data_IF_713573466683
#
_entry.id   IF_713573466683
#
_cell.length_a   1.000
_cell.length_b   1.000
_cell.length_c   1.000
_cell.angle_alpha   90.00
_cell.angle_beta   90.00
_cell.angle_gamma   90.00
#
_symmetry.space_group_name_H-M   'P 1'
#
loop_
_entity.id
_entity.type
_entity.pdbx_description
1 polymer ?
#
# COMPACT_ATOMS: atom_id res chain seq x y z
N UNK A 1 14.05 -19.42 -1.72
CA UNK A 1 13.26 -19.02 -1.12
C UNK A 1 12.62 -19.77 -0.18
N UNK A 2 11.76 -19.18 0.28
CA UNK A 2 10.22 -19.67 0.19
C UNK A 2 9.28 -19.46 -0.39
N UNK A 3 8.32 -20.33 -1.01
CA UNK A 3 7.07 -19.76 -1.87
C UNK A 3 6.31 -18.72 -2.10
N UNK A 4 6.39 -18.79 -0.50
CA UNK A 4 5.13 -18.15 0.20
C UNK A 4 5.20 -17.46 1.59
N UNK A 5 4.59 -16.43 1.80
CA UNK A 5 4.66 -15.80 3.21
C UNK A 5 3.59 -15.20 3.64
N UNK A 6 2.88 -15.41 4.95
CA UNK A 6 1.45 -15.38 4.90
C UNK A 6 1.67 -14.45 6.88
N UNK A 7 1.40 -12.70 6.14
CA UNK A 7 1.52 -11.80 6.91
C UNK A 7 0.30 -11.40 7.55
N UNK A 8 0.29 -10.75 8.94
CA UNK A 8 -1.21 -9.90 9.27
C UNK A 8 -0.96 -8.86 9.51
N UNK A 9 -1.62 -7.74 8.89
CA UNK A 9 -2.02 -6.47 9.17
C UNK A 9 -2.78 -5.91 9.91
N UNK A 10 -2.38 -5.97 11.43
CA UNK A 10 -2.87 -5.90 12.41
C UNK A 10 -3.34 -3.84 13.20
N UNK A 11 -4.32 -3.73 13.88
CA UNK A 11 -4.08 -2.23 13.95
C UNK A 11 -5.32 -1.89 14.80
N UNK A 12 -5.08 -0.80 15.26
CA UNK A 12 -6.68 0.00 15.84
C UNK A 12 -7.56 0.73 14.71
N UNK A 13 -9.01 1.35 14.82
CA UNK A 13 -9.56 2.45 13.80
C UNK A 13 -8.59 3.11 13.68
N UNK A 14 -8.62 3.79 12.31
CA UNK A 14 -7.96 4.64 11.50
C UNK A 14 -6.33 4.91 12.22
N UNK A 15 -5.88 3.50 11.69
CA UNK A 15 -4.45 3.37 12.01
C UNK A 15 -3.80 3.36 10.55
N UNK A 16 -4.42 3.77 9.20
CA UNK A 16 -4.22 3.71 7.60
C UNK A 16 -3.97 2.41 6.84
N UNK A 17 -4.54 1.37 7.68
CA UNK A 17 -4.65 -0.36 6.92
C UNK A 17 -4.60 0.03 5.57
N UNK A 18 -6.05 0.00 5.26
CA UNK A 18 -6.43 0.33 3.65
C UNK A 18 -5.60 0.97 2.74
N UNK A 19 -4.78 2.28 3.06
CA UNK A 19 -3.56 2.71 2.22
C UNK A 19 -2.49 1.57 2.32
N UNK A 20 -2.04 1.48 3.32
CA UNK A 20 -0.84 0.33 3.60
C UNK A 20 -1.05 -0.77 2.21
N UNK A 21 -2.11 -1.22 2.81
CA UNK A 21 -2.59 -2.74 1.45
C UNK A 21 -2.34 -2.58 0.73
N UNK A 22 -2.76 -1.25 -0.35
CA UNK A 22 -2.26 -0.26 -1.53
C UNK A 22 -1.28 -0.51 -1.85
N UNK A 23 -0.48 0.02 -0.84
CA UNK A 23 1.07 0.34 -1.18
C UNK A 23 1.80 -1.07 -1.02
N UNK A 24 1.62 -1.82 -0.08
CA UNK A 24 2.35 -3.57 -0.42
C UNK A 24 1.86 -3.74 -1.58
N UNK A 25 0.50 -3.97 -1.65
CA UNK A 25 0.16 -4.70 -2.75
C UNK A 25 1.10 -4.03 -4.21
N UNK A 26 1.10 -2.82 -4.51
CA UNK A 26 1.74 -2.50 -5.31
C UNK A 26 3.52 -2.72 -5.26
N UNK A 27 3.85 -2.22 -4.27
CA UNK A 27 5.59 -2.67 -4.33
C UNK A 27 6.08 -4.15 -4.31
N UNK A 28 5.17 -4.59 -3.94
CA UNK A 28 5.90 -5.85 -3.85
C UNK A 28 5.52 -6.57 -5.15
N UNK A 29 4.32 -6.24 -5.95
CA UNK A 29 3.98 -6.75 -6.79
C UNK A 29 5.33 -6.25 -8.19
N UNK A 30 5.82 -5.22 -8.01
CA UNK A 30 7.02 -4.30 -8.80
C UNK A 30 8.21 -5.33 -8.15
N UNK A 31 8.57 -5.95 -7.07
CA UNK A 31 9.38 -6.84 -6.97
C UNK A 31 9.36 -8.04 -7.71
N UNK A 32 8.41 -8.30 -8.50
CA UNK A 32 8.08 -9.45 -8.70
C UNK A 32 7.14 -10.85 -8.27
N UNK A 33 6.50 -10.31 -6.98
CA UNK A 33 5.98 -11.37 -6.18
C UNK A 33 4.36 -10.92 -6.28
N UNK A 34 3.49 -12.44 -5.96
CA UNK A 34 2.39 -12.62 -6.14
C UNK A 34 1.55 -12.05 -4.78
N UNK A 35 1.12 -10.79 -4.81
CA UNK A 35 0.52 -10.57 -3.56
C UNK A 35 -1.20 -10.84 -3.31
N UNK A 36 -1.73 -11.72 -2.51
CA UNK A 36 -2.68 -11.68 -2.18
C UNK A 36 -3.28 -10.92 -1.05
N UNK A 37 -4.36 -10.20 -1.02
CA UNK A 37 -4.66 -9.64 0.16
C UNK A 37 -6.08 -9.98 0.59
N UNK A 38 -5.86 -10.62 1.82
CA UNK A 38 -7.74 -11.14 2.67
C UNK A 38 -8.31 -10.14 3.27
N UNK A 39 -9.59 -10.03 2.67
CA UNK A 39 -10.04 -8.95 3.34
C UNK A 39 -10.40 -9.01 4.88
N UNK A 40 -10.92 -7.72 5.65
CA UNK A 40 -11.21 -7.75 7.03
C UNK A 40 -13.14 -8.55 6.91
N UNK A 41 -12.96 -9.62 7.69
CA UNK A 41 -14.74 -10.85 7.74
C UNK A 41 -15.28 -10.28 8.26
N UNK A 42 -15.39 -9.73 9.79
CA UNK A 42 -16.13 -8.67 10.26
C UNK A 42 -17.14 -7.59 9.56
N UNK A 43 -16.39 -6.47 8.87
CA UNK A 43 -17.33 -6.27 7.96
C UNK A 43 -18.25 -6.54 6.72
N UNK A 44 -17.43 -8.17 6.14
CA UNK A 44 -18.45 -8.55 5.41
C UNK A 44 -19.43 -9.24 6.40
N UNK A 45 -19.62 -9.89 7.74
CA UNK A 45 -20.60 -10.19 8.44
C UNK A 45 -21.37 -9.15 8.76
N UNK A 46 -20.98 -8.28 9.13
CA UNK A 46 -21.82 -6.83 8.87
C UNK A 46 -22.73 -6.24 7.93
N UNK A 47 -22.43 -6.24 6.75
CA UNK A 47 -22.96 -6.16 5.95
C UNK A 47 -23.72 -7.07 5.40
N UNK A 48 -23.57 -9.00 5.83
CA UNK A 48 -24.48 -9.49 5.42
C UNK A 48 -25.50 -9.66 6.47
N UNK A 49 -25.69 -8.61 7.40
CA UNK A 49 -26.42 -8.34 8.35
C UNK A 49 -25.82 -9.29 9.78
N UNK A 50 -25.23 -9.62 10.26
CA UNK A 50 -24.35 -10.22 11.35
C UNK A 50 -24.44 -9.04 12.37
N UNK A 51 -24.98 -9.19 13.12
CA UNK A 51 -24.89 -8.03 14.55
C UNK A 51 -24.41 -8.39 15.58
N UNK A 52 -22.75 -7.82 15.97
CA UNK A 52 -22.14 -8.35 16.67
C UNK A 52 -22.08 -7.48 18.19
N UNK A 53 -23.12 -6.78 17.77
CA UNK A 53 -23.46 -5.09 19.23
C UNK A 53 -25.07 -6.55 19.65
N UNK A 54 -24.79 -7.86 19.32
CA UNK A 54 -26.19 -8.67 20.38
C UNK A 54 -26.18 -8.74 21.86
N UNK A 55 -26.96 -8.61 22.60
CA UNK A 55 -27.18 -9.19 24.01
C UNK A 55 -27.39 -11.07 24.22
N UNK A 56 -27.41 -10.85 22.84
CA UNK A 56 -27.66 -12.72 22.90
C UNK A 56 -26.15 -13.32 22.83
N UNK A 57 -26.16 -13.59 24.09
CA UNK A 57 -24.61 -14.73 23.95
C UNK A 57 -24.54 -15.61 23.22
N UNK A 58 -25.52 -16.69 22.45
CA UNK A 58 -25.40 -17.93 22.02
C UNK A 58 -25.42 -17.40 20.68
N UNK A 59 -26.15 -16.30 20.30
CA UNK A 59 -26.15 -16.06 18.73
C UNK A 59 -24.91 -14.82 18.46
N UNK A 60 -24.57 -14.39 19.73
CA UNK A 60 -22.74 -13.83 19.39
C UNK A 60 -21.65 -14.80 19.25
N UNK A 61 -21.57 -15.89 20.21
CA UNK A 61 -21.02 -17.18 20.15
C UNK A 61 -21.11 -17.93 18.52
N UNK A 62 -21.86 -17.76 18.43
CA UNK A 62 -21.75 -18.54 16.93
C UNK A 62 -21.74 -17.35 16.04
N UNK A 63 -21.88 -16.55 16.14
CA UNK A 63 -21.19 -15.46 14.30
C UNK A 63 -19.90 -15.82 15.04
N UNK A 64 -19.38 -15.15 15.66
CA UNK A 64 -17.93 -15.19 16.30
C UNK A 64 -16.80 -16.68 15.99
N UNK A 65 -17.93 -18.01 16.33
CA UNK A 65 -16.92 -19.01 15.92
C UNK A 65 -17.20 -18.95 14.24
N UNK A 66 -18.01 -18.78 13.76
CA UNK A 66 -18.88 -18.93 12.40
C UNK A 66 -17.11 -17.93 11.86
N UNK A 67 -16.98 -16.45 12.15
CA UNK A 67 -15.82 -15.89 11.88
C UNK A 67 -14.50 -16.36 11.72
N UNK A 68 -14.19 -17.08 12.56
CA UNK A 68 -12.89 -17.70 13.12
C UNK A 68 -12.60 -18.78 11.96
N UNK A 69 -13.70 -19.66 12.11
CA UNK A 69 -13.91 -21.14 11.31
C UNK A 69 -13.75 -20.05 9.65
N UNK A 70 -14.32 -19.07 9.31
CA UNK A 70 -14.28 -18.85 7.83
C UNK A 70 -12.76 -18.26 7.92
N UNK A 71 -11.69 -17.43 8.96
CA UNK A 71 -11.00 -16.81 8.71
C UNK A 71 -10.18 -18.08 8.04
N UNK A 72 -9.98 -18.65 8.80
CA UNK A 72 -9.46 -19.97 8.85
C UNK A 72 -9.41 -20.57 7.81
N UNK A 73 -10.43 -21.08 6.85
CA UNK A 73 -10.44 -21.63 5.55
C UNK A 73 -10.01 -20.76 4.41
N UNK A 74 -10.46 -19.29 4.57
CA UNK A 74 -10.27 -18.39 3.56
C UNK A 74 -8.31 -18.12 3.65
N UNK A 75 -7.86 -18.33 4.89
CA UNK A 75 -6.22 -18.73 4.67
C UNK A 75 -6.21 -19.61 3.82
N UNK A 76 -6.58 -21.36 4.03
CA UNK A 76 -5.98 -21.95 3.83
C UNK A 76 -6.64 -22.29 1.89
N UNK A 77 -7.65 -21.54 1.66
CA UNK A 77 -7.63 -21.82 0.51
C UNK A 77 -6.55 -20.82 -0.71
N UNK A 78 -6.67 -19.39 0.32
CA UNK A 78 -5.58 -18.67 -0.89
C UNK A 78 -4.05 -19.25 -0.86
N UNK A 79 -3.70 -19.66 0.54
CA UNK A 79 -2.50 -20.63 0.59
C UNK A 79 -2.07 -21.78 -0.51
N UNK A 80 -3.42 -22.63 -0.51
CA UNK A 80 -3.34 -23.61 -1.70
C UNK A 80 -3.12 -22.97 -3.00
N UNK A 81 -3.90 -22.17 -3.77
CA UNK A 81 -3.76 -20.71 -4.48
C UNK A 81 -2.70 -20.54 -5.01
N UNK A 82 -1.34 -19.66 -3.72
CA UNK A 82 -0.65 -18.97 -3.61
C UNK A 82 0.50 -19.84 -3.67
N UNK A 83 0.50 -21.50 -3.45
CA UNK A 83 1.62 -22.91 -3.67
C UNK A 83 1.24 -23.28 -4.89
N UNK A 84 0.09 -22.67 -5.49
CA UNK A 84 -0.13 -23.42 -7.07
C UNK A 84 0.93 -23.08 -8.62
N UNK A 85 1.08 -21.24 -7.71
CA UNK A 85 1.99 -20.47 -9.17
C UNK A 85 3.17 -21.11 -9.28
N UNK A 86 4.05 -20.25 -9.88
CA UNK A 86 5.33 -19.65 -9.86
C UNK A 86 6.30 -19.30 -9.57
N UNK A 87 5.47 -17.77 -9.45
CA UNK A 87 6.18 -16.91 -8.66
C UNK A 87 6.26 -16.48 -7.10
N UNK A 88 7.14 -16.61 -6.47
CA UNK A 88 7.03 -16.31 -5.11
C UNK A 88 5.82 -15.75 -4.46
N UNK A 89 5.31 -15.64 -3.24
CA UNK A 89 3.74 -15.25 -3.01
C UNK A 89 3.58 -14.52 -1.81
N UNK A 90 3.09 -13.44 -1.60
CA UNK A 90 2.61 -13.27 -0.36
C UNK A 90 1.38 -12.95 -0.10
N UNK A 91 0.96 -13.43 0.76
CA UNK A 91 -0.51 -13.47 1.30
C UNK A 91 -0.34 -12.22 2.58
N UNK A 92 -1.43 -11.36 2.58
CA UNK A 92 -1.62 -10.05 3.60
C UNK A 92 -3.05 -10.62 4.26
N UNK A 93 -3.07 -10.87 5.53
CA UNK A 93 -4.77 -10.72 6.18
C UNK A 93 -4.71 -9.32 6.87
N UNK A 94 -5.86 -8.50 6.02
CA UNK A 94 -6.11 -7.45 7.08
C UNK A 94 -7.06 -8.04 8.20
N UNK A 95 -6.37 -7.95 9.05
CA UNK A 95 -6.37 -8.44 10.78
C UNK A 95 -6.57 -10.22 10.55
N UNK A 96 -6.11 -10.58 11.78
CA UNK A 96 -5.61 -12.33 11.38
C UNK A 96 -6.73 -12.76 12.75
N UNK A 97 -6.70 -13.93 12.87
CA UNK A 97 -7.34 -14.61 14.07
C UNK A 97 -7.31 -14.03 15.24
N UNK A 98 -6.33 -13.87 15.29
CA UNK A 98 -5.78 -13.59 17.02
C UNK A 98 -6.74 -12.07 16.69
N UNK A 99 -6.71 -11.09 16.09
CA UNK A 99 -7.91 -9.55 16.23
C UNK A 99 -9.14 -9.80 16.96
N UNK A 100 -9.36 -11.20 16.73
CA UNK A 100 -11.22 -11.43 16.99
C UNK A 100 -11.23 -11.91 18.86
N UNK A 101 -9.75 -12.17 19.06
CA UNK A 101 -9.90 -12.70 20.94
C UNK A 101 -10.19 -11.20 21.14
N UNK A 102 -9.19 -9.58 20.43
CA UNK A 102 -9.53 -8.63 21.33
C UNK A 102 -10.95 -8.02 21.69
N UNK A 103 -11.80 -9.10 21.05
CA UNK A 103 -13.30 -8.60 21.27
C UNK A 103 -14.15 -9.47 22.15
N UNK A 104 -13.35 -10.42 22.43
CA UNK A 104 -13.94 -11.86 23.59
C UNK A 104 -13.55 -11.48 24.91
N UNK A 105 -14.53 -11.96 26.23
CA UNK A 105 -14.00 -12.40 27.28
C UNK A 105 -13.04 -13.26 27.18
N UNK A 106 -12.13 -13.32 28.52
CA UNK A 106 -11.12 -14.96 28.35
C UNK A 106 -12.02 -15.98 28.47
N UNK A 107 -13.00 -16.32 29.19
CA UNK A 107 -13.24 -17.25 29.07
C UNK A 107 -14.28 -18.28 27.75
N UNK A 108 -15.01 -17.11 26.79
CA UNK A 108 -15.43 -17.26 25.23
C UNK A 108 -14.21 -17.66 24.53
N UNK A 109 -12.94 -17.29 24.84
CA UNK A 109 -11.71 -17.16 23.73
C UNK A 109 -11.17 -18.68 24.05
N UNK A 110 -11.32 -18.86 25.16
CA UNK A 110 -10.69 -20.65 26.20
C UNK A 110 -12.35 -21.27 25.35
N UNK A 111 -13.18 -20.92 25.30
CA UNK A 111 -14.15 -22.12 24.90
C UNK A 111 -14.00 -22.36 23.52
N UNK A 112 -13.56 -21.19 22.49
CA UNK A 112 -13.72 -21.43 21.29
C UNK A 112 -12.42 -21.79 21.09
N UNK A 113 -11.23 -21.95 22.08
CA UNK A 113 -10.21 -22.70 21.51
C UNK A 113 -10.15 -24.02 21.61
N UNK A 114 -10.99 -24.72 22.71
CA UNK A 114 -11.18 -25.78 23.33
C UNK A 114 -12.25 -26.90 21.94
N UNK A 115 -13.46 -25.92 21.60
CA UNK A 115 -14.39 -26.65 20.53
C UNK A 115 -13.50 -26.89 19.50
N UNK A 116 -12.53 -25.85 19.24
CA UNK A 116 -11.77 -26.04 18.05
C UNK A 116 -10.41 -27.11 17.99
N UNK A 117 -10.32 -27.67 19.43
CA UNK A 117 -8.91 -28.05 19.99
C UNK A 117 -7.57 -27.42 19.55
N UNK A 118 -7.91 -26.34 19.61
CA UNK A 118 -6.89 -25.45 19.11
C UNK A 118 -6.01 -24.83 20.32
N UNK A 119 -5.29 -23.96 20.02
CA UNK A 119 -4.45 -22.83 21.04
C UNK A 119 -3.73 -21.82 20.74
N UNK A 120 -3.83 -20.76 21.11
CA UNK A 120 -2.80 -19.81 21.17
C UNK A 120 -1.55 -19.55 20.36
N UNK A 121 -0.66 -20.52 21.17
CA UNK A 121 0.64 -21.27 20.05
C UNK A 121 0.06 -21.75 18.65
N UNK A 122 -0.81 -22.17 18.24
CA UNK A 122 -1.32 -22.81 17.03
C UNK A 122 -1.54 -21.23 15.96
N UNK A 123 -2.61 -20.90 16.90
CA UNK A 123 -2.86 -19.62 15.85
C UNK A 123 -2.43 -18.48 15.92
N UNK A 124 -1.61 -18.18 16.83
CA UNK A 124 -0.78 -17.28 17.01
C UNK A 124 0.72 -17.23 16.28
N UNK A 125 1.52 -18.36 16.48
CA UNK A 125 2.93 -18.41 16.32
C UNK A 125 2.91 -19.18 14.67
N UNK A 126 2.14 -20.74 14.81
CA UNK A 126 2.19 -21.31 13.66
C UNK A 126 1.88 -21.19 12.26
N UNK A 127 0.99 -20.24 12.59
CA UNK A 127 -0.04 -19.96 11.21
C UNK A 127 0.36 -18.41 10.53
N UNK A 128 1.34 -17.84 11.07
CA UNK A 128 1.96 -16.20 10.56
C UNK A 128 3.61 -16.26 10.40
N UNK A 129 3.70 -15.46 9.05
CA UNK A 129 5.35 -15.51 9.44
C UNK A 129 6.05 -14.30 10.35
N UNK A 130 4.86 -13.40 9.77
CA UNK A 130 4.98 -12.04 10.69
C UNK A 130 3.71 -11.44 10.86
N UNK A 131 3.80 -10.53 11.84
CA UNK A 131 2.25 -9.50 12.29
C UNK A 131 2.82 -8.08 12.47
N UNK A 132 2.40 -7.30 11.50
CA UNK A 132 3.05 -5.76 11.52
C UNK A 132 1.14 -5.32 12.20
N UNK A 133 1.69 -4.65 13.47
CA UNK A 133 0.65 -3.93 14.13
C UNK A 133 1.02 -2.43 13.61
N UNK A 134 0.00 -1.57 12.74
CA UNK A 134 0.09 0.15 12.75
C UNK A 134 -0.69 0.37 14.02
N UNK A 135 0.35 1.14 14.73
CA UNK A 135 -0.66 1.85 15.61
C UNK A 135 -1.53 2.98 15.11
N UNK A 136 -3.12 2.83 16.16
CA UNK A 136 -3.82 3.80 15.63
C UNK A 136 -3.36 5.25 15.26
N UNK A 137 -4.10 6.20 14.78
CA UNK A 137 -3.83 7.52 15.05
C UNK A 137 -4.70 8.47 16.23
N UNK A 138 -5.37 7.77 16.97
CA UNK A 138 -5.37 7.72 18.14
C UNK A 138 -4.54 8.44 19.39
N UNK A 139 -3.33 7.42 18.94
CA UNK A 139 -2.17 7.67 19.50
C UNK A 139 -1.00 8.12 19.13
N UNK A 140 -0.74 9.61 19.29
CA UNK A 140 0.22 10.55 18.86
C UNK A 140 0.46 10.73 17.50
N UNK A 141 -1.28 10.90 17.33
CA UNK A 141 -1.45 11.23 15.86
C UNK A 141 -2.96 12.05 15.50
N UNK A 142 -3.29 12.29 17.12
CA UNK A 142 -4.88 12.63 17.06
C UNK A 142 -5.30 13.95 16.70
N UNK A 143 -4.45 14.78 15.78
CA UNK A 143 -4.97 15.55 15.15
C UNK A 143 -5.22 14.95 13.52
N UNK A 144 -5.01 13.78 13.30
CA UNK A 144 -5.50 12.86 11.99
C UNK A 144 -6.34 12.00 12.38
N UNK A 145 -6.66 11.82 13.75
CA UNK A 145 -7.74 10.98 13.93
C UNK A 145 -9.43 11.67 13.23
N UNK A 146 -9.86 11.43 12.55
CA UNK A 146 -10.99 11.95 12.17
C UNK A 146 -12.13 10.97 11.73
N UNK A 147 -13.45 11.36 12.45
CA UNK A 147 -14.29 10.64 12.12
C UNK A 147 -15.62 10.84 10.39
N UNK A 148 -14.61 11.26 9.49
CA UNK A 148 -15.11 11.31 8.57
C UNK A 148 -15.19 10.52 7.43
N UNK A 149 -14.55 9.62 7.38
CA UNK A 149 -14.51 8.59 6.45
C UNK A 149 -15.16 7.41 6.72
N UNK A 150 -16.19 7.00 7.95
CA UNK A 150 -16.94 5.59 8.35
C UNK A 150 -18.09 6.73 8.92
N UNK A 151 -19.44 6.20 8.35
CA UNK A 151 -20.65 6.74 8.97
C UNK A 151 -20.79 5.14 9.89
N UNK A 152 -20.28 4.76 10.31
CA UNK A 152 -20.06 3.43 11.02
C UNK A 152 -19.23 3.73 12.76
N UNK A 153 -18.49 4.66 12.53
CA UNK A 153 -17.42 4.86 13.58
C UNK A 153 -18.24 5.38 15.06
N UNK A 154 -18.28 4.64 15.96
CA UNK A 154 -18.87 4.58 17.49
C UNK A 154 -18.07 5.02 18.22
N UNK A 155 -16.74 4.97 18.06
CA UNK A 155 -15.58 4.65 19.20
C UNK A 155 -15.06 6.35 19.54
N UNK A 156 -14.61 6.71 20.61
CA UNK A 156 -13.98 7.74 20.65
C UNK A 156 -12.36 7.66 20.96
N UNK A 157 -11.85 8.71 21.11
CA UNK A 157 -10.00 8.58 21.40
C UNK A 157 -9.75 7.72 22.35
N UNK A 158 -9.87 7.61 23.37
CA UNK A 158 -9.92 6.37 24.38
C UNK A 158 -10.49 5.21 24.01
N UNK A 159 -11.47 5.03 23.79
CA UNK A 159 -11.96 3.90 23.03
C UNK A 159 -11.10 3.30 21.94
N UNK A 160 -10.66 3.87 21.27
CA UNK A 160 -9.63 3.80 20.12
C UNK A 160 -8.39 3.08 20.49
N UNK A 161 -7.75 3.70 21.66
CA UNK A 161 -6.70 3.64 22.12
C UNK A 161 -6.59 2.41 22.71
N UNK A 162 -7.80 1.82 23.70
CA UNK A 162 -7.69 0.76 24.56
C UNK A 162 -8.40 -0.50 23.89
N UNK A 163 -8.39 -0.40 22.43
CA UNK A 163 -8.75 -1.21 21.15
C UNK A 163 -7.38 -1.36 20.65
N UNK A 164 -6.33 -0.53 20.31
CA UNK A 164 -5.36 -0.91 19.94
C UNK A 164 -4.26 -1.26 20.45
N UNK A 165 -4.09 -1.25 22.43
CA UNK A 165 -3.85 -2.06 23.10
C UNK A 165 -3.97 -3.19 23.11
N UNK A 166 -5.10 -3.49 23.50
CA UNK A 166 -6.03 -5.20 23.28
C UNK A 166 -5.44 -5.79 21.87
N UNK A 167 -5.87 -4.95 21.15
CA UNK A 167 -4.96 -5.91 19.72
C UNK A 167 -3.41 -5.92 19.59
N UNK A 168 -2.73 -5.11 20.06
CA UNK A 168 -1.35 -5.35 20.63
C UNK A 168 -0.97 -6.67 21.40
N UNK A 169 -1.78 -6.69 22.63
CA UNK A 169 -1.56 -7.94 23.03
C UNK A 169 -2.33 -9.40 22.30
N UNK A 170 -3.14 -9.28 22.10
CA UNK A 170 -3.87 -10.68 21.22
C UNK A 170 -2.66 -10.95 20.54
N UNK A 171 -1.64 -10.07 20.09
CA UNK A 171 -0.26 -10.96 19.18
C UNK A 171 1.19 -10.97 20.02
N UNK A 172 1.18 -10.39 21.28
CA UNK A 172 2.20 -10.43 22.03
C UNK A 172 2.55 -11.72 22.17
N UNK A 173 3.88 -12.13 21.79
CA UNK A 173 4.39 -13.22 22.00
C UNK A 173 5.12 -14.26 20.75
N UNK A 174 4.44 -13.41 19.61
CA UNK A 174 4.65 -13.59 18.28
C UNK A 174 6.52 -13.80 18.12
N UNK A 175 7.24 -14.25 17.23
CA UNK A 175 7.86 -14.30 17.24
C UNK A 175 8.84 -13.26 16.31
N UNK A 176 7.82 -13.08 15.30
CA UNK A 176 8.46 -11.64 14.66
C UNK A 176 6.81 -10.71 14.50
N UNK A 177 6.54 -10.10 15.85
CA UNK A 177 6.03 -9.22 16.30
C UNK A 177 6.54 -7.75 15.25
N UNK A 178 5.94 -6.75 14.91
CA UNK A 178 6.46 -5.57 14.75
C UNK A 178 5.55 -4.43 14.27
N UNK A 179 5.58 -3.50 15.41
CA UNK A 179 4.86 -2.25 15.87
C UNK A 179 5.06 -1.18 15.16
N UNK A 180 4.68 -0.93 14.39
CA UNK A 180 4.76 0.42 13.41
C UNK A 180 4.02 2.16 13.92
N UNK A 181 4.78 2.62 14.88
CA UNK A 181 4.21 3.52 15.39
C UNK A 181 3.81 4.96 14.41
N UNK A 182 3.00 5.89 15.52
CA UNK A 182 2.92 7.27 14.41
C UNK A 182 4.17 7.75 14.32
N UNK A 183 4.70 8.18 13.04
CA UNK A 183 5.86 9.47 12.94
C UNK A 183 5.50 10.48 12.51
N UNK A 184 6.62 11.33 12.35
CA UNK A 184 6.54 12.73 11.54
C UNK A 184 5.26 13.00 10.31
N UNK A 185 5.50 11.62 9.55
CA UNK A 185 4.38 12.06 8.47
C UNK A 185 3.75 10.48 8.04
N UNK A 186 2.74 10.02 7.67
CA UNK A 186 2.04 8.78 7.43
C UNK A 186 2.62 8.22 5.94
N UNK A 187 3.22 9.14 5.33
CA UNK A 187 4.32 8.54 4.27
C UNK A 187 5.51 7.57 4.91
N UNK A 188 6.62 8.36 6.06
CA UNK A 188 7.28 7.54 7.06
C UNK A 188 6.73 6.32 7.42
N UNK A 189 5.62 6.38 7.85
CA UNK A 189 5.18 5.33 8.58
C UNK A 189 4.58 4.03 7.59
N UNK A 190 4.01 4.66 6.19
CA UNK A 190 3.91 3.20 5.36
C UNK A 190 5.07 2.77 4.97
N UNK A 191 6.43 3.39 5.05
CA UNK A 191 8.01 3.34 4.18
C UNK A 191 8.03 2.48 5.54
N UNK A 192 8.01 2.20 7.14
CA UNK A 192 8.37 1.73 7.97
C UNK A 192 7.57 0.33 7.79
N UNK A 193 5.81 0.02 7.60
CA UNK A 193 5.61 -1.21 6.96
C UNK A 193 6.07 -1.96 5.71
N UNK A 194 6.56 -1.15 5.21
CA UNK A 194 7.01 -2.21 3.69
C UNK A 194 8.50 -2.68 4.27
N UNK A 195 9.11 -1.70 4.74
CA UNK A 195 10.13 -2.00 5.56
C UNK A 195 10.16 -3.45 6.23
N UNK A 196 9.67 -3.41 7.18
CA UNK A 196 9.27 -4.68 7.89
C UNK A 196 8.99 -5.70 7.41
N UNK A 197 7.96 -5.49 6.00
CA UNK A 197 7.74 -6.61 5.19
C UNK A 197 8.78 -7.26 4.39
N UNK A 198 9.90 -6.25 3.74
CA UNK A 198 10.63 -6.48 3.02
C UNK A 198 11.69 -7.14 4.11
N UNK A 199 12.31 -7.23 5.18
CA UNK A 199 13.06 -7.82 6.11
C UNK A 199 12.58 -9.52 6.16
N UNK A 200 11.57 -9.25 6.66
CA UNK A 200 10.42 -10.17 6.77
C UNK A 200 10.98 -11.15 5.27
N UNK A 201 10.63 -11.24 4.00
CA UNK A 201 10.85 -11.29 3.02
C UNK A 201 12.42 -11.96 2.64
N UNK A 202 13.37 -11.27 3.33
CA UNK A 202 14.43 -11.01 3.00
C UNK A 202 15.34 -10.44 1.82
N UNK A 203 14.30 -9.29 1.08
CA UNK A 203 14.65 -8.50 0.03
C UNK A 203 14.46 -7.02 0.46
N UNK A 204 15.38 -6.37 -0.51
CA UNK A 204 15.85 -5.05 -0.28
C UNK A 204 14.46 -4.31 0.42
N UNK A 205 14.96 -3.42 1.58
CA UNK A 205 13.89 -2.54 2.05
C UNK A 205 13.61 -1.53 1.43
N UNK A 206 12.31 -0.94 1.61
CA UNK A 206 11.76 0.75 0.68
C UNK A 206 12.51 1.76 1.13
N UNK A 207 12.02 2.47 0.76
CA UNK A 207 13.52 3.84 0.52
C UNK A 207 13.03 5.07 1.16
N UNK A 208 14.21 5.85 1.58
CA UNK A 208 14.26 6.70 2.35
C UNK A 208 14.50 8.07 1.58
N UNK A 209 14.91 8.30 0.18
CA UNK A 209 15.00 8.85 -0.52
C UNK A 209 14.54 8.84 -2.32
N UNK A 210 14.20 9.27 -3.17
CA UNK A 210 13.81 9.44 -4.49
C UNK A 210 14.97 9.82 -5.17
N UNK A 211 16.21 9.52 -5.96
CA UNK A 211 16.83 10.19 -6.64
C UNK A 211 16.28 10.07 -8.58
N UNK A 212 16.52 11.08 -8.51
CA UNK A 212 16.33 11.54 -10.11
C UNK A 212 17.55 11.46 -11.35
N UNK A 213 17.53 11.01 -12.35
CA UNK A 213 18.99 11.35 -13.05
C UNK A 213 18.39 11.56 -14.43
N UNK A 214 18.62 12.26 -15.17
CA UNK A 214 18.70 12.82 -16.45
C UNK A 214 19.50 11.71 -17.29
N UNK A 215 19.19 11.12 -18.05
CA UNK A 215 20.19 9.96 -18.74
C UNK A 215 19.99 9.57 -20.30
N UNK A 216 21.02 8.63 -20.45
CA UNK A 216 20.78 8.50 -22.02
C UNK A 216 21.19 6.69 -21.90
N UNK A 217 20.44 5.89 -22.70
CA UNK A 217 19.91 4.47 -22.85
C UNK A 217 21.62 4.35 -23.42
N UNK A 218 22.43 3.27 -23.40
CA UNK A 218 23.87 3.05 -24.31
C UNK A 218 23.81 1.81 -24.58
N UNK A 219 23.16 0.84 -23.63
CA UNK A 219 22.94 -0.81 -24.29
C UNK A 219 21.94 -0.90 -23.87
N UNK A 220 21.75 -2.51 -24.01
CA UNK A 220 20.35 -3.47 -24.14
C UNK A 220 19.66 -3.38 -22.53
N UNK A 221 18.38 -3.28 -22.10
CA UNK A 221 18.05 -2.98 -20.52
C UNK A 221 17.55 -4.65 -20.36
N UNK A 222 18.30 -5.59 -19.53
CA UNK A 222 17.70 -7.24 -19.29
C UNK A 222 16.30 -7.21 -18.67
N UNK A 223 15.58 -7.97 -18.86
CA UNK A 223 14.29 -7.87 -18.32
C UNK A 223 13.70 -7.15 -17.97
N UNK A 224 13.89 -6.23 -19.24
CA UNK A 224 12.72 -4.62 -18.89
C UNK A 224 11.05 -4.84 -19.18
N UNK A 225 10.46 -4.34 -18.45
CA UNK A 225 9.07 -4.16 -18.76
C UNK A 225 8.46 -3.12 -19.07
N UNK A 226 8.12 -3.06 -20.37
CA UNK A 226 8.07 -1.69 -20.80
C UNK A 226 6.24 -1.70 -20.03
N UNK A 227 5.45 -0.10 -20.00
CA UNK A 227 4.08 0.50 -19.81
C UNK A 227 4.08 1.23 -20.16
N UNK A 228 2.78 1.97 -20.84
CA UNK A 228 3.06 3.07 -21.62
C UNK A 228 1.65 4.01 -20.36
N UNK A 229 2.37 5.05 -20.17
CA UNK A 229 1.47 5.90 -18.84
C UNK A 229 1.26 7.32 -19.59
N UNK A 230 0.10 7.32 -19.14
CA UNK A 230 -0.36 8.94 -19.45
C UNK A 230 -0.86 9.72 -18.30
N UNK A 231 -0.33 11.09 -18.70
CA UNK A 231 -0.27 11.99 -16.91
C UNK A 231 -1.37 13.02 -17.52
N UNK A 232 -2.32 13.67 -16.96
CA UNK A 232 -3.61 14.50 -17.49
C UNK A 232 -3.42 15.56 -16.03
N UNK A 233 -3.32 17.16 -15.57
CA UNK A 233 -3.47 17.58 -14.71
C UNK A 233 -4.92 18.03 -14.88
N UNK A 234 -5.43 18.06 -13.95
CA UNK A 234 -7.19 18.94 -13.55
C UNK A 234 -6.88 20.63 -13.09
N UNK A 235 -8.15 20.91 -13.61
CA UNK A 235 -8.01 22.24 -12.79
C UNK A 235 -8.52 22.42 -11.26
N UNK A 236 -7.46 22.81 -10.45
CA UNK A 236 -7.87 23.15 -8.99
C UNK A 236 -8.24 24.23 -8.69
N UNK A 237 -8.74 24.56 -7.59
CA UNK A 237 -9.40 26.06 -7.21
C UNK A 237 -8.19 25.98 -5.87
N UNK A 238 -8.04 25.22 -5.38
CA UNK A 238 -6.68 25.45 -4.20
C UNK A 238 -5.30 25.32 -5.03
N UNK A 239 -4.52 25.02 -3.99
CA UNK A 239 -2.84 24.90 -4.28
C UNK A 239 -2.72 23.62 -4.57
N UNK A 240 -3.77 22.54 -4.70
CA UNK A 240 -3.48 21.18 -4.87
C UNK A 240 -3.17 20.80 -6.04
N UNK A 241 -2.28 20.06 -6.47
CA UNK A 241 -2.08 19.32 -7.76
C UNK A 241 -2.92 17.76 -8.13
N UNK A 242 -4.15 18.22 -8.69
CA UNK A 242 -5.32 16.85 -9.28
C UNK A 242 -5.11 15.97 -10.46
N UNK A 243 -4.21 15.39 -10.38
CA UNK A 243 -4.28 14.68 -11.86
C UNK A 243 -5.00 13.06 -11.77
N UNK A 244 -4.98 12.92 -13.41
CA UNK A 244 -5.77 11.65 -13.63
C UNK A 244 -4.21 10.89 -14.34
N UNK A 245 -3.94 9.49 -14.32
CA UNK A 245 -3.39 8.80 -14.49
C UNK A 245 -3.92 7.31 -15.18
N UNK A 246 -3.40 7.18 -16.61
CA UNK A 246 -3.60 6.02 -17.21
C UNK A 246 -2.68 5.48 -17.47
N UNK A 247 -2.36 3.76 -16.74
CA UNK A 247 -1.11 3.40 -17.17
C UNK A 247 -1.49 2.07 -17.84
N UNK A 248 -0.55 0.98 -18.68
CA UNK A 248 -1.12 -0.38 -19.56
C UNK A 248 -0.20 -0.41 -20.38
N UNK A 249 -0.51 -1.61 -21.33
CA UNK A 249 0.21 -2.17 -22.25
C UNK A 249 -1.36 -2.66 -23.14
N UNK A 250 -1.04 -3.04 -24.34
CA UNK A 250 -1.94 -3.29 -25.26
C UNK A 250 -3.56 -3.33 -25.21
N UNK A 251 -3.52 -2.46 -24.78
CA UNK A 251 -5.43 -2.08 -24.56
C UNK A 251 -5.55 -2.21 -23.43
N UNK A 252 -4.88 -3.29 -22.46
CA UNK A 252 -5.39 -3.17 -20.94
C UNK A 252 -4.67 -1.85 -20.15
N UNK A 253 -5.62 -1.18 -19.43
CA UNK A 253 -4.94 0.08 -18.90
C UNK A 253 -5.99 0.03 -17.86
N UNK A 254 -5.08 0.20 -16.45
CA UNK A 254 -5.68 0.78 -15.30
C UNK A 254 -5.45 2.37 -14.82
N UNK A 255 -6.76 3.39 -14.31
CA UNK A 255 -6.91 4.36 -14.31
C UNK A 255 -6.75 4.77 -12.48
N UNK A 256 -5.99 6.20 -12.42
CA UNK A 256 -6.35 6.34 -11.24
C UNK A 256 -6.59 8.15 -11.10
N UNK A 257 -6.69 8.62 -10.17
CA UNK A 257 -6.80 9.71 -10.08
C UNK A 257 -6.61 9.86 -8.31
N UNK A 258 -5.68 11.00 -8.18
CA UNK A 258 -4.25 11.69 -7.51
C UNK A 258 -5.20 12.81 -7.00
N UNK A 259 -5.48 13.45 -5.79
CA UNK A 259 -5.09 14.60 -5.29
C UNK A 259 -4.02 14.51 -4.19
N UNK A 260 -3.17 16.00 -4.55
CA UNK A 260 -1.82 16.52 -3.85
C UNK A 260 -2.17 17.73 -3.26
N UNK A 261 -2.37 17.76 -1.78
CA UNK A 261 -2.96 18.86 -1.16
C UNK A 261 -1.75 19.21 -0.72
N UNK A 262 -1.36 20.64 -0.89
CA UNK A 262 0.12 21.31 -0.29
C UNK A 262 -0.10 22.46 0.63
N UNK A 263 0.10 21.98 1.56
CA UNK A 263 0.04 22.24 3.30
C UNK A 263 1.10 23.15 3.34
N UNK A 264 1.29 24.29 4.25
CA UNK A 264 2.85 24.65 4.75
C UNK A 264 3.61 24.05 5.45
N UNK A 265 3.18 22.55 5.86
CA UNK A 265 3.76 21.57 6.20
C UNK A 265 4.24 20.27 6.16
N UNK A 266 2.94 20.09 5.31
CA UNK A 266 2.21 18.51 4.91
C UNK A 266 2.20 18.47 3.15
N UNK A 267 2.87 17.63 2.64
CA UNK A 267 1.88 17.43 1.14
C UNK A 267 1.51 15.84 1.42
N UNK A 268 -0.05 16.24 1.59
CA UNK A 268 -0.78 15.23 1.54
C UNK A 268 -1.57 14.64 -0.10
N UNK A 269 -0.98 13.33 -0.32
CA UNK A 269 -1.11 12.48 -1.37
C UNK A 269 -2.32 11.46 -1.50
N UNK A 270 -3.32 11.83 -1.58
CA UNK A 270 -4.80 10.74 -1.81
C UNK A 270 -4.64 10.58 -2.97
N UNK A 271 -4.58 9.01 -3.34
CA UNK A 271 -4.66 7.89 -4.98
C UNK A 271 -5.84 7.26 -4.76
N UNK A 272 -6.74 7.23 -5.91
CA UNK A 272 -7.62 5.90 -5.81
C UNK A 272 -7.96 5.73 -6.94
N UNK A 273 -8.33 4.31 -7.11
CA UNK A 273 -8.22 3.46 -8.75
C UNK A 273 -9.74 4.13 -9.09
N UNK A 274 -9.83 4.26 -9.99
CA UNK A 274 -10.94 4.93 -11.18
C UNK A 274 -11.63 4.35 -12.44
N UNK A 275 -12.67 4.24 -12.32
CA UNK A 275 -13.24 3.23 -13.80
C UNK A 275 -12.99 3.55 -15.05
N UNK A 276 -12.88 3.17 -16.18
CA UNK A 276 -12.80 4.15 -17.61
C UNK A 276 -13.63 4.81 -17.80
N UNK A 277 -14.74 5.10 -17.41
CA UNK A 277 -16.19 5.86 -17.69
C UNK A 277 -15.55 6.97 -16.78
N UNK A 278 -15.27 6.75 -15.95
CA UNK A 278 -15.09 8.03 -14.66
C UNK A 278 -13.72 8.99 -14.58
N UNK A 279 -12.82 8.09 -15.60
CA UNK A 279 -11.61 8.75 -16.26
C UNK A 279 -11.95 9.94 -17.34
N UNK A 280 -12.82 9.21 -18.55
CA UNK A 280 -13.43 10.44 -19.61
C UNK A 280 -14.29 11.01 -18.58
N UNK A 281 -14.84 11.01 -18.10
CA UNK A 281 -15.58 12.42 -17.55
C UNK A 281 -14.60 12.97 -16.62
N UNK A 282 -13.89 12.96 -16.05
CA UNK A 282 -12.74 13.93 -15.42
C UNK A 282 -12.21 14.54 -16.36
N UNK A 283 -11.70 13.99 -17.46
CA UNK A 283 -10.53 14.69 -18.61
C UNK A 283 -11.52 16.05 -19.02
N UNK A 284 -13.13 16.14 -19.34
CA UNK A 284 -13.33 17.22 -19.39
C UNK A 284 -12.83 18.81 -18.58
N UNK A 285 -11.98 18.13 -17.17
CA UNK A 285 -11.73 19.03 -16.60
C UNK A 285 -10.44 19.67 -16.51
N UNK A 286 -9.51 19.12 -17.66
CA UNK A 286 -8.26 18.80 -17.78
C UNK A 286 -7.70 20.61 -17.54
N UNK A 287 -6.67 20.66 -17.15
CA UNK A 287 -6.23 22.01 -17.24
C UNK A 287 -5.21 22.31 -18.54
N UNK A 288 -6.10 23.34 -19.21
CA UNK A 288 -5.88 23.67 -20.38
C UNK A 288 -4.73 24.39 -20.22
N UNK A 289 -3.91 24.70 -19.60
CA UNK A 289 -2.18 25.13 -18.81
C UNK A 289 -1.34 24.17 -19.44
N UNK A 290 -1.99 22.90 -19.08
CA UNK A 290 -0.59 21.87 -18.86
C UNK A 290 -0.71 20.52 -20.62
N UNK A 291 -0.08 20.17 -21.00
CA UNK A 291 -0.18 19.34 -21.76
C UNK A 291 -0.24 18.03 -21.11
N UNK A 292 -1.14 16.58 -21.42
CA UNK A 292 -1.17 15.25 -21.22
C UNK A 292 0.40 14.55 -21.10
N UNK A 293 1.10 14.60 -20.41
CA UNK A 293 1.99 14.13 -20.54
C UNK A 293 1.86 12.25 -21.04
N UNK A 294 2.83 11.97 -22.08
CA UNK A 294 2.49 10.72 -22.44
C UNK A 294 4.12 10.18 -22.51
N UNK A 295 4.58 9.06 -21.55
CA UNK A 295 6.05 8.55 -21.47
C UNK A 295 6.08 7.00 -21.52
N UNK A 296 6.90 6.41 -21.75
CA UNK A 296 6.93 4.97 -22.05
C UNK A 296 7.85 5.09 -20.67
N UNK A 297 7.46 4.15 -19.90
CA UNK A 297 7.91 3.27 -18.40
C UNK A 297 8.77 1.93 -18.67
N UNK A 298 10.18 1.87 -18.30
CA UNK A 298 10.99 0.83 -18.50
C UNK A 298 11.30 0.39 -17.43
N UNK A 299 10.74 -0.69 -16.63
CA UNK A 299 11.33 -1.13 -15.49
C UNK A 299 12.19 -2.08 -15.06
N UNK A 300 12.93 -1.96 -14.36
CA UNK A 300 13.99 -2.86 -14.21
C UNK A 300 14.77 -2.84 -12.87
N UNK A 301 15.44 -4.64 -12.59
CA UNK A 301 16.73 -4.50 -11.71
C UNK A 301 17.68 -4.66 -12.04
N UNK A 302 18.54 -3.87 -11.45
CA UNK A 302 20.08 -4.17 -11.54
C UNK A 302 20.76 -4.10 -10.39
N UNK A 303 21.43 -5.10 -10.24
CA UNK A 303 22.04 -5.45 -8.41
C UNK A 303 21.44 -5.16 -7.23
N UNK A 304 20.09 -5.92 -7.62
CA UNK A 304 19.45 -5.70 -6.82
C UNK A 304 18.53 -4.21 -5.85
N UNK A 305 18.81 -3.17 -6.87
CA UNK A 305 18.30 -2.14 -7.12
C UNK A 305 16.83 -1.95 -8.22
N UNK A 306 15.72 -1.40 -7.76
CA UNK A 306 14.55 -1.46 -9.07
C UNK A 306 14.79 0.04 -9.24
N UNK A 307 14.48 0.41 -10.27
CA UNK A 307 14.94 1.23 -11.41
C UNK A 307 13.59 1.48 -12.70
N UNK A 308 13.05 2.62 -12.33
CA UNK A 308 11.90 2.71 -13.69
C UNK A 308 12.63 4.19 -14.26
N UNK A 309 12.97 3.67 -15.73
CA UNK A 309 13.95 4.47 -16.79
C UNK A 309 11.99 5.01 -17.42
N UNK A 310 11.69 6.59 -17.02
CA UNK A 310 10.67 7.61 -17.99
C UNK A 310 11.19 7.98 -19.32
N UNK A 311 10.96 7.32 -20.66
CA UNK A 311 11.34 8.41 -21.40
C UNK A 311 10.02 8.87 -22.36
N UNK A 312 9.79 10.24 -22.32
CA UNK A 312 8.62 10.78 -22.58
C UNK A 312 8.72 11.34 -24.07
N UNK A 313 7.51 11.31 -24.20
CA UNK A 313 6.98 11.07 -25.82
C UNK A 313 6.52 12.58 -25.81
N UNK A 314 5.20 12.45 -25.44
CA UNK A 314 4.55 14.29 -25.29
C UNK A 314 4.62 14.79 -23.67
N UNK A 315 4.99 16.39 -23.52
CA UNK A 315 5.62 17.19 -23.93
C UNK A 315 6.97 16.51 -23.68
N UNK A 316 7.57 17.29 -24.28
CA UNK A 316 9.03 17.14 -24.27
C UNK A 316 9.83 15.72 -24.62
N UNK A 317 9.60 15.78 -25.92
CA UNK A 317 9.76 14.49 -26.63
C UNK A 317 11.49 14.49 -26.86
N UNK A 318 11.72 12.86 -26.04
CA UNK A 318 13.16 12.46 -25.97
C UNK A 318 14.14 12.84 -24.55
N UNK A 319 13.31 13.74 -23.49
CA UNK A 319 13.87 13.31 -22.49
C UNK A 319 13.93 11.85 -22.02
N UNK A 320 14.69 11.62 -21.02
CA UNK A 320 14.64 10.05 -20.67
C UNK A 320 15.14 10.79 -19.13
N UNK A 321 14.27 10.42 -18.34
CA UNK A 321 14.61 10.45 -16.62
C UNK A 321 14.52 8.53 -16.11
N UNK A 322 15.79 8.60 -15.32
CA UNK A 322 15.76 7.18 -14.25
C UNK A 322 15.49 8.03 -12.68
N UNK A 323 14.56 7.29 -12.51
CA UNK A 323 14.21 7.60 -10.88
C UNK A 323 14.60 6.06 -10.34
N UNK A 324 15.45 6.43 -9.03
CA UNK A 324 15.51 4.80 -8.26
C UNK A 324 15.01 5.72 -7.14
N UNK A 325 14.14 4.60 -6.31
CA UNK A 325 14.33 4.64 -5.04
C UNK A 325 15.36 3.99 -3.81
N UNK A 326 15.96 5.04 -2.99
CA UNK A 326 17.43 4.62 -2.36
C UNK A 326 16.75 4.69 -1.09
N UNK A 327 17.41 3.05 -0.14
CA UNK A 327 17.12 3.25 1.45
C UNK A 327 18.05 3.61 1.93
N UNK A 328 19.13 4.33 1.54
CA UNK A 328 20.30 5.22 2.25
C UNK A 328 20.53 6.53 1.37
N UNK A 329 21.10 7.43 1.64
CA UNK A 329 21.59 8.37 1.35
C UNK A 329 22.88 7.55 0.25
N UNK A 330 23.63 6.29 0.63
CA UNK A 330 24.65 5.58 -0.26
C UNK A 330 24.97 5.79 -1.77
N UNK A 331 26.12 5.45 -2.20
CA UNK A 331 26.18 5.51 -3.69
C UNK A 331 24.92 4.47 -4.42
N UNK A 332 24.68 4.80 -5.42
CA UNK A 332 23.55 4.30 -6.29
C UNK A 332 24.19 3.38 -7.43
N UNK A 333 24.33 2.45 -7.64
CA UNK A 333 24.73 1.22 -8.31
C UNK A 333 24.19 1.69 -9.68
N UNK A 334 24.92 2.69 -10.76
CA UNK A 334 23.92 2.95 -11.65
C UNK A 334 24.13 1.68 -12.52
N UNK A 335 23.96 1.42 -13.36
CA UNK A 335 24.09 0.29 -14.84
C UNK A 335 25.19 0.29 -15.89
N UNK A 336 25.83 0.01 -15.95
CA UNK A 336 26.99 -0.02 -16.90
C UNK A 336 26.15 0.39 -17.70
N UNK A 337 24.66 0.07 -18.69
CA UNK A 337 24.06 0.26 -19.70
C UNK A 337 23.10 1.82 -19.64
N UNK A 338 23.58 2.35 -19.04
CA UNK A 338 22.89 3.84 -18.74
C UNK A 338 24.03 4.87 -18.22
N UNK A 339 23.68 5.67 -19.22
CA UNK A 339 24.57 6.97 -18.88
C UNK A 339 24.23 8.19 -18.38
N UNK A 340 24.47 8.83 -17.18
CA UNK A 340 23.92 9.80 -16.57
C UNK A 340 24.60 11.19 -17.75
N UNK A 341 23.67 11.93 -17.61
CA UNK A 341 23.76 13.30 -18.12
C UNK A 341 24.05 14.43 -16.81
N UNK A 342 23.10 14.02 -16.05
CA UNK A 342 22.69 14.95 -15.19
C UNK A 342 21.97 14.26 -13.65
N UNK A 343 22.47 14.66 -12.77
CA UNK A 343 21.31 14.91 -11.26
C UNK A 343 20.50 15.63 -11.37
N UNK A 344 19.25 15.08 -11.93
CA UNK A 344 17.99 16.42 -11.39
C UNK A 344 17.60 16.08 -10.12
N UNK A 345 18.11 15.47 -9.14
CA UNK A 345 17.01 15.27 -7.99
C UNK A 345 16.99 16.35 -6.86
N UNK A 346 15.86 16.57 -6.71
CA UNK A 346 14.89 17.77 -6.00
C UNK A 346 14.81 18.69 -7.02
N UNK A 347 15.31 19.05 -8.80
CA UNK A 347 15.39 19.98 -9.15
C UNK A 347 13.72 19.86 -9.83
N UNK A 348 13.02 21.39 -9.30
CA UNK A 348 11.35 21.12 -10.01
C UNK A 348 11.43 21.22 -11.43
N UNK A 349 12.20 21.62 -11.78
CA UNK A 349 11.79 21.57 -13.62
C UNK A 349 11.41 20.78 -14.56
N UNK A 350 12.27 19.26 -13.82
CA UNK A 350 12.29 17.88 -14.48
C UNK A 350 11.09 17.07 -13.17
N UNK A 351 9.95 18.23 -12.60
CA UNK A 351 8.76 16.93 -11.95
C UNK A 351 7.80 17.10 -13.13
N UNK A 352 6.94 15.98 -13.46
CA UNK A 352 5.96 15.86 -14.46
C UNK A 352 5.05 17.34 -14.21
N UNK A 353 4.79 17.48 -13.17
CA UNK A 353 3.60 19.01 -12.95
C UNK A 353 4.40 19.90 -13.94
N UNK A 354 5.91 20.20 -13.71
CA UNK A 354 6.50 21.26 -14.49
C UNK A 354 6.55 21.23 -15.95
N UNK A 355 6.97 19.61 -16.00
CA UNK A 355 7.44 19.18 -17.66
C UNK A 355 6.03 19.14 -18.21
N UNK A 356 4.83 19.33 -17.95
CA UNK A 356 3.33 19.03 -18.07
C UNK A 356 3.11 20.63 -18.80
N UNK A 357 3.57 21.61 -18.13
CA UNK A 357 3.37 22.92 -18.50
C UNK A 357 3.45 23.40 -20.20
N UNK A 358 2.24 23.92 -20.77
CA UNK A 358 2.79 24.81 -22.17
C UNK A 358 3.73 25.46 -22.06
N UNK A 359 4.77 25.48 -23.26
CA UNK A 359 5.43 26.10 -23.73
C UNK A 359 4.36 27.44 -24.32
N UNK A 360 4.72 28.81 -23.84
CA UNK A 360 3.57 30.13 -24.73
C UNK A 360 4.57 30.18 -26.10
N UNK A 361 3.75 29.84 -26.77
CA UNK A 361 4.21 30.23 -28.10
C UNK A 361 4.91 31.39 -28.25
N UNK A 362 6.19 31.96 -28.82
CA UNK A 362 6.82 33.08 -28.91
C UNK A 362 5.92 33.50 -30.39
N UNK A 363 4.94 34.52 -30.31
CA UNK A 363 4.29 34.74 -31.31
C UNK A 363 5.67 35.93 -32.28
#
# INVERSE_FOLDING_TARGET
>A
MEKLTKIVLTGGPCSGKTTALAQIKEYFSNLGFRVFILPELPTMFSQAGVNFLTSNKSYFYQAEESLIALQIEMEYQFEKIAKAQEKPAIIVCDRGVMDISAYLSEDVWQAMLDDRQSNVVQLRDARYDAVIHMVTAANGAEKFYTNANNEHRSENIEQARELDEKLINAWTGHPRLRIVGNTETFSVKLNNVLSEISEVLGVPQPIEAERKYLVEVIGEIPNAVENDIYQTYLVSDSKDEVRLRKRGKEGSYVYFYTEKELSDTERIETERQITPREYVTLLEDADSTRETIYKKRTCFVWERQYFELDTFINPNIGITILEIECVNEGDVNLPPFIKVIEDVTGRKEYYNYNLAKKQESVV
#
